data_IF_174046187683
#
_entry.id   IF_174046187683
#
_cell.length_a   1.000
_cell.length_b   1.000
_cell.length_c   1.000
_cell.angle_alpha   90.00
_cell.angle_beta   90.00
_cell.angle_gamma   90.00
#
_symmetry.space_group_name_H-M   'P 1'
#
loop_
_entity.id
_entity.type
_entity.pdbx_description
1 polymer ?
#
# COMPACT_ATOMS: atom_id res chain seq x y z
N UNK A 1 -11.88 24.63 -2.70
CA UNK A 1 -10.85 24.23 -1.44
C UNK A 1 -9.90 23.70 -2.31
N UNK A 2 -8.80 24.09 -2.23
CA UNK A 2 -7.42 23.70 -3.58
C UNK A 2 -6.76 22.39 -2.25
N UNK A 3 -7.09 21.57 -3.12
CA UNK A 3 -6.55 20.68 -2.49
C UNK A 3 -5.20 20.48 -3.57
N UNK A 4 -3.96 21.03 -2.86
CA UNK A 4 -2.85 20.99 -3.41
C UNK A 4 -2.87 18.99 -4.63
N UNK A 5 -2.99 19.32 -5.75
CA UNK A 5 -2.38 17.93 -5.95
C UNK A 5 -0.32 17.83 -6.03
N UNK A 6 -0.01 17.23 -5.32
CA UNK A 6 0.73 17.00 -5.17
C UNK A 6 1.18 16.30 -6.75
N UNK A 7 1.80 16.72 -7.68
CA UNK A 7 1.79 16.09 -8.85
C UNK A 7 2.59 14.57 -8.36
N UNK A 8 1.48 13.27 -8.30
CA UNK A 8 2.63 12.22 -8.12
C UNK A 8 3.30 11.81 -9.07
N UNK A 9 4.79 11.74 -8.32
CA UNK A 9 5.90 12.11 -8.98
C UNK A 9 6.61 9.98 -8.70
N UNK A 10 6.27 9.02 -9.32
CA UNK A 10 6.81 7.49 -9.18
C UNK A 10 8.19 7.59 -9.05
N UNK A 11 9.19 8.54 -9.68
CA UNK A 11 10.72 9.07 -9.46
C UNK A 11 11.15 9.10 -8.05
N UNK A 12 10.38 9.53 -7.27
CA UNK A 12 10.45 9.83 -6.08
C UNK A 12 10.72 8.44 -4.94
N UNK A 13 10.31 7.44 -5.55
CA UNK A 13 9.91 5.78 -5.16
C UNK A 13 11.54 5.48 -5.71
N UNK A 14 12.35 4.90 -4.49
CA UNK A 14 13.54 4.36 -5.30
C UNK A 14 13.51 2.37 -5.22
N UNK A 15 12.87 2.30 -4.62
CA UNK A 15 12.64 0.76 -4.92
C UNK A 15 11.66 0.92 -5.96
N UNK A 16 12.23 -0.25 -6.97
CA UNK A 16 11.90 -0.43 -8.38
C UNK A 16 10.49 -1.27 -8.85
N UNK A 17 10.39 -2.10 -7.93
CA UNK A 17 9.28 -2.95 -7.66
C UNK A 17 7.49 -2.00 -7.15
N UNK A 18 8.04 -1.22 -5.82
CA UNK A 18 7.26 -0.27 -5.44
C UNK A 18 6.90 0.97 -6.39
N UNK A 19 7.91 1.53 -7.31
CA UNK A 19 7.89 2.15 -8.44
C UNK A 19 6.92 1.93 -9.36
N UNK A 20 7.07 1.30 -10.31
CA UNK A 20 6.86 0.23 -11.38
C UNK A 20 4.94 0.30 -10.49
N UNK A 21 4.43 -0.54 -9.88
CA UNK A 21 3.03 -0.57 -8.94
C UNK A 21 2.22 0.73 -9.35
N UNK A 22 3.26 1.95 -8.82
CA UNK A 22 2.68 3.05 -9.18
C UNK A 22 2.20 3.84 -9.67
N UNK A 23 3.53 3.73 -11.03
CA UNK A 23 3.21 3.64 -12.49
C UNK A 23 2.38 2.75 -13.36
N UNK A 24 1.78 1.90 -12.95
CA UNK A 24 0.74 1.07 -13.53
C UNK A 24 -0.44 1.83 -12.73
N UNK A 25 -0.48 1.82 -11.54
CA UNK A 25 -1.40 2.15 -11.15
C UNK A 25 -2.36 3.96 -11.08
N UNK A 26 -1.09 4.73 -12.07
CA UNK A 26 -1.27 6.22 -12.87
C UNK A 26 -1.40 5.50 -14.47
N UNK A 27 -1.76 4.69 -14.84
CA UNK A 27 -1.61 4.34 -15.81
C UNK A 27 -2.96 3.73 -16.11
N UNK A 28 -3.55 2.92 -15.25
CA UNK A 28 -4.66 2.47 -15.37
C UNK A 28 -5.88 4.01 -14.87
N UNK A 29 -5.67 5.05 -14.27
CA UNK A 29 -6.30 5.77 -13.70
C UNK A 29 -6.33 7.03 -14.85
N UNK A 30 -5.14 7.42 -15.48
CA UNK A 30 -5.34 8.21 -16.42
C UNK A 30 -6.17 7.34 -17.94
N UNK A 31 -6.13 6.09 -18.17
CA UNK A 31 -7.22 5.36 -18.89
C UNK A 31 -8.11 5.33 -18.44
N UNK A 32 -8.58 5.25 -17.60
CA UNK A 32 -10.32 5.18 -17.22
C UNK A 32 -10.69 6.74 -17.25
N UNK A 33 -9.95 8.13 -16.79
CA UNK A 33 -10.64 9.71 -17.14
C UNK A 33 -10.67 9.34 -18.40
N UNK A 34 -9.95 8.50 -19.24
CA UNK A 34 -10.13 9.22 -20.70
C UNK A 34 -11.57 8.21 -21.30
N UNK A 35 -12.15 7.17 -21.11
CA UNK A 35 -12.76 6.54 -21.48
C UNK A 35 -13.96 6.99 -20.75
N UNK A 36 -14.16 7.63 -19.69
CA UNK A 36 -15.21 8.23 -18.98
C UNK A 36 -15.61 9.45 -19.33
N UNK A 37 -14.48 10.44 -20.12
CA UNK A 37 -14.71 11.83 -20.87
C UNK A 37 -15.64 11.38 -22.05
N UNK A 38 -14.97 10.15 -22.89
CA UNK A 38 -15.85 9.96 -23.80
C UNK A 38 -17.15 9.59 -24.02
N UNK A 39 -17.80 8.90 -22.56
CA UNK A 39 -19.22 8.63 -22.84
C UNK A 39 -20.08 9.68 -22.94
N UNK A 40 -21.35 9.80 -22.78
CA UNK A 40 -22.21 11.01 -24.04
C UNK A 40 -22.62 11.58 -22.35
N UNK A 41 -22.50 13.12 -22.60
CA UNK A 41 -23.40 13.62 -21.32
C UNK A 41 -24.57 13.65 -20.83
N UNK A 42 -24.43 14.05 -19.70
CA UNK A 42 -25.79 13.19 -18.76
C UNK A 42 -25.54 12.70 -17.36
N UNK A 43 -26.78 12.53 -16.45
CA UNK A 43 -26.30 11.74 -15.51
C UNK A 43 -25.28 10.68 -15.11
N UNK A 44 -25.46 9.88 -15.93
CA UNK A 44 -24.39 8.85 -16.05
C UNK A 44 -22.89 9.08 -15.88
N UNK A 45 -22.64 9.69 -16.76
CA UNK A 45 -21.16 10.87 -17.12
C UNK A 45 -20.75 10.72 -15.86
N UNK A 46 -21.60 11.98 -15.71
CA UNK A 46 -21.31 12.50 -13.69
C UNK A 46 -21.00 11.46 -12.44
N UNK A 47 -21.94 10.28 -12.34
CA UNK A 47 -21.23 9.41 -11.95
C UNK A 47 -20.03 8.45 -12.05
N UNK A 48 -19.85 8.39 -13.33
CA UNK A 48 -18.70 8.20 -13.43
C UNK A 48 -17.53 8.81 -13.50
N UNK A 49 -18.09 10.21 -13.39
CA UNK A 49 -16.99 10.76 -13.02
C UNK A 49 -16.43 11.25 -11.55
N UNK A 50 -17.59 11.11 -10.75
CA UNK A 50 -17.24 10.64 -9.44
C UNK A 50 -16.65 9.62 -8.91
N UNK A 51 -16.96 8.32 -9.69
CA UNK A 51 -15.85 7.03 -9.66
C UNK A 51 -14.59 7.39 -9.73
N UNK A 52 -14.28 8.24 -11.14
CA UNK A 52 -12.93 8.56 -11.57
C UNK A 52 -12.26 9.62 -10.49
N UNK A 53 -13.07 10.12 -10.09
CA UNK A 53 -12.50 10.98 -9.05
C UNK A 53 -12.27 9.94 -7.99
N UNK A 54 -12.64 9.56 -7.11
CA UNK A 54 -12.66 8.91 -6.16
C UNK A 54 -11.38 7.51 -6.27
N UNK A 55 -10.99 6.92 -7.71
CA UNK A 55 -10.08 6.19 -8.22
C UNK A 55 -8.63 7.29 -7.87
N UNK A 56 -8.82 8.72 -8.29
CA UNK A 56 -7.85 9.48 -8.04
C UNK A 56 -6.95 9.28 -6.96
N UNK A 57 -7.70 9.67 -5.87
CA UNK A 57 -7.65 10.11 -4.49
C UNK A 57 -7.41 8.67 -3.79
N UNK A 58 -7.79 7.69 -4.14
CA UNK A 58 -7.45 6.08 -4.00
C UNK A 58 -5.78 5.91 -4.48
N UNK A 59 -5.47 6.11 -5.80
CA UNK A 59 -4.36 6.42 -6.41
C UNK A 59 -3.24 7.18 -5.67
N UNK A 60 -3.93 8.14 -5.09
CA UNK A 60 -2.70 9.08 -4.22
C UNK A 60 -2.46 8.67 -3.20
N UNK A 61 -3.45 7.50 -2.24
CA UNK A 61 -3.35 7.06 -1.20
C UNK A 61 -2.45 5.87 -1.45
N UNK A 62 -1.75 4.64 -2.78
CA UNK A 62 -1.56 3.69 -3.13
C UNK A 62 0.36 4.82 -3.06
N UNK A 63 -0.01 6.16 -3.86
CA UNK A 63 1.81 6.74 -3.66
C UNK A 63 2.37 6.66 -2.75
N UNK A 64 1.35 7.31 -1.50
CA UNK A 64 1.71 7.64 -0.09
C UNK A 64 2.28 6.20 0.70
N UNK A 65 1.41 5.00 0.24
CA UNK A 65 1.78 3.84 0.79
C UNK A 65 2.98 3.70 0.24
N UNK A 66 3.22 3.58 -1.04
CA UNK A 66 4.16 2.83 -1.49
C UNK A 66 6.15 3.90 -1.22
N UNK A 67 5.24 5.29 -0.85
CA UNK A 67 6.96 6.11 0.06
C UNK A 67 7.11 5.74 0.95
N UNK A 68 6.34 4.98 2.14
CA UNK A 68 6.24 4.82 3.12
C UNK A 68 6.95 3.85 3.28
N UNK A 69 6.64 2.49 2.30
CA UNK A 69 7.40 1.31 2.18
C UNK A 69 8.98 1.76 1.85
N UNK A 70 9.16 2.10 0.83
CA UNK A 70 10.09 2.86 0.59
C UNK A 70 10.91 3.20 1.17
N UNK A 71 10.77 3.95 2.05
CA UNK A 71 11.30 4.44 3.11
C UNK A 71 12.00 3.08 4.36
N UNK A 72 11.01 2.53 4.50
CA UNK A 72 11.31 1.84 5.37
C UNK A 72 12.13 0.58 4.74
N UNK A 73 12.10 -0.01 3.92
CA UNK A 73 13.19 -0.82 2.84
C UNK A 73 14.05 0.18 2.54
N UNK A 74 14.29 1.38 2.57
CA UNK A 74 15.51 2.37 2.79
C UNK A 74 16.37 2.37 3.93
N UNK A 75 16.15 2.09 4.83
CA UNK A 75 16.58 2.12 6.43
C UNK A 75 17.78 1.17 7.00
N UNK A 76 18.50 1.45 6.33
CA UNK A 76 19.73 0.68 6.75
C UNK A 76 19.99 0.36 8.24
N UNK A 77 19.23 1.09 9.33
CA UNK A 77 19.51 1.28 10.74
C UNK A 77 18.68 -0.07 11.33
N UNK A 78 17.01 0.09 10.41
CA UNK A 78 16.45 -1.25 10.83
C UNK A 78 16.64 -2.30 10.45
N UNK A 79 17.44 -2.56 9.30
CA UNK A 79 17.65 -3.64 8.24
C UNK A 79 18.83 -4.23 9.29
N UNK A 80 19.91 -3.51 9.86
CA UNK A 80 20.93 -3.56 10.81
C UNK A 80 20.98 -4.40 12.47
N UNK A 81 19.39 -3.39 12.67
CA UNK A 81 18.83 -4.23 14.17
C UNK A 81 18.15 -5.70 13.68
N UNK A 82 17.60 -5.03 13.05
CA UNK A 82 16.44 -7.02 12.23
C UNK A 82 17.94 -8.04 12.48
N UNK A 83 19.15 -7.92 12.03
CA UNK A 83 19.75 -9.09 11.72
C UNK A 83 20.87 -9.24 13.45
N UNK A 84 20.78 -8.04 13.48
CA UNK A 84 21.72 -8.00 15.36
C UNK A 84 21.48 -8.48 16.31
N UNK A 85 20.29 -7.53 16.77
CA UNK A 85 19.25 -8.03 17.74
C UNK A 85 18.91 -8.81 18.26
N UNK A 86 18.65 -10.12 17.45
CA UNK A 86 18.79 -11.53 17.86
C UNK A 86 19.63 -12.24 18.64
N UNK A 87 21.02 -12.12 17.40
CA UNK A 87 22.51 -12.38 17.64
C UNK A 87 22.81 -12.13 18.90
N UNK A 88 23.00 -10.54 19.54
CA UNK A 88 22.91 -9.89 20.60
C UNK A 88 21.80 -10.54 21.93
N UNK A 89 21.05 -10.85 21.57
CA UNK A 89 19.72 -11.25 22.35
C UNK A 89 20.69 -12.91 23.22
N UNK A 90 20.82 -13.60 22.24
CA UNK A 90 21.43 -14.97 22.43
C UNK A 90 22.87 -15.15 22.81
N UNK A 91 23.62 -14.03 22.91
CA UNK A 91 25.16 -14.20 22.79
C UNK A 91 24.83 -13.17 25.08
N UNK A 92 23.77 -12.44 24.67
CA UNK A 92 24.08 -11.81 26.34
C UNK A 92 22.80 -13.03 27.52
N UNK A 93 22.02 -14.31 26.66
CA UNK A 93 21.98 -14.98 27.19
C UNK A 93 22.62 -16.28 27.65
N UNK A 94 23.85 -16.44 26.84
CA UNK A 94 24.21 -17.09 26.89
C UNK A 94 25.31 -16.55 28.37
N UNK A 95 25.77 -15.63 28.22
CA UNK A 95 26.62 -14.89 28.97
C UNK A 95 26.18 -14.74 30.54
N UNK A 96 24.86 -15.00 30.62
CA UNK A 96 24.04 -14.55 31.49
C UNK A 96 24.17 -16.38 32.12
N UNK A 97 23.67 -17.36 31.20
CA UNK A 97 23.97 -18.37 32.09
C UNK A 97 25.15 -19.01 32.28
N UNK A 98 26.14 -18.36 32.05
CA UNK A 98 27.72 -18.82 32.74
C UNK A 98 28.00 -17.90 33.97
N UNK A 99 27.08 -16.87 33.84
CA UNK A 99 27.38 -15.79 35.14
C UNK A 99 27.06 -16.24 36.73
N UNK A 100 28.18 -15.89 37.78
CA UNK A 100 27.56 -16.32 38.76
C UNK A 100 27.86 -15.00 39.69
N UNK A 101 27.80 -14.01 39.39
CA UNK A 101 27.38 -12.90 39.86
C UNK A 101 25.71 -12.44 40.20
N UNK A 102 25.44 -12.42 41.24
CA UNK A 102 24.10 -12.17 41.06
C UNK A 102 23.61 -10.78 40.77
N UNK A 103 24.91 -9.84 41.09
CA UNK A 103 24.27 -8.27 40.22
C UNK A 103 24.55 -8.20 39.24
N UNK A 104 25.41 -8.75 38.32
CA UNK A 104 25.85 -9.10 36.95
C UNK A 104 24.81 -9.48 36.35
N UNK A 105 24.24 -11.15 36.90
CA UNK A 105 23.02 -11.25 36.39
C UNK A 105 22.41 -10.74 36.11
N UNK A 106 21.19 -10.01 37.11
CA UNK A 106 20.57 -8.68 37.04
C UNK A 106 20.55 -7.95 36.00
N UNK A 107 22.04 -7.35 35.93
CA UNK A 107 22.36 -5.97 34.93
C UNK A 107 21.40 -7.21 33.52
N UNK A 108 22.36 -8.25 33.30
CA UNK A 108 22.09 -8.40 32.04
C UNK A 108 20.54 -8.93 31.79
N UNK A 109 20.09 -9.74 32.57
CA UNK A 109 18.65 -9.78 32.95
C UNK A 109 17.61 -8.37 32.37
N UNK A 110 18.43 -7.26 32.76
CA UNK A 110 17.82 -5.64 32.03
C UNK A 110 17.93 -5.31 31.09
N UNK A 111 18.65 -5.66 30.44
CA UNK A 111 19.72 -5.71 29.18
C UNK A 111 18.75 -6.57 28.30
N UNK A 112 18.79 -8.00 28.60
CA UNK A 112 18.35 -8.98 27.86
C UNK A 112 16.74 -8.44 27.34
N UNK A 113 16.07 -8.27 28.62
CA UNK A 113 14.42 -7.91 28.84
C UNK A 113 14.04 -6.88 27.77
N UNK A 114 14.64 -5.47 27.40
CA UNK A 114 15.04 -4.50 26.94
C UNK A 114 15.02 -4.50 25.59
N UNK A 115 15.99 -5.63 24.84
CA UNK A 115 16.39 -6.30 23.52
C UNK A 115 15.27 -7.02 23.40
N UNK A 116 14.76 -7.61 24.13
CA UNK A 116 13.39 -8.72 23.38
C UNK A 116 12.90 -7.54 23.25
N UNK A 117 12.34 -6.54 24.20
CA UNK A 117 10.98 -5.83 23.76
C UNK A 117 11.42 -5.22 22.07
N UNK A 118 12.58 -4.54 22.01
CA UNK A 118 13.09 -3.74 20.59
C UNK A 118 12.64 -4.53 19.84
N UNK A 119 13.06 -5.75 19.85
CA UNK A 119 12.74 -6.79 18.89
C UNK A 119 11.48 -7.49 18.50
N UNK A 120 10.97 -7.32 19.34
CA UNK A 120 9.69 -7.79 19.55
C UNK A 120 8.71 -6.44 18.84
N UNK A 121 8.93 -5.16 18.94
CA UNK A 121 8.69 -4.09 18.45
C UNK A 121 8.96 -4.20 16.94
N UNK A 122 10.22 -4.32 16.34
CA UNK A 122 10.77 -4.41 15.25
C UNK A 122 9.57 -5.47 14.27
N UNK A 123 9.72 -6.79 14.96
CA UNK A 123 8.78 -7.53 14.25
C UNK A 123 7.38 -7.28 13.99
N UNK A 124 7.22 -6.66 14.83
CA UNK A 124 5.18 -6.49 14.67
C UNK A 124 5.63 -5.17 13.56
N UNK A 125 6.71 -3.80 13.49
CA UNK A 125 6.11 -3.36 12.14
C UNK A 125 6.63 -3.96 10.88
N UNK A 126 7.37 -5.12 10.72
CA UNK A 126 8.29 -5.87 9.87
C UNK A 126 6.83 -6.72 9.25
N UNK A 127 5.60 -6.96 10.42
CA UNK A 127 4.21 -7.78 9.78
C UNK A 127 3.37 -6.52 9.40
N UNK A 128 3.53 -5.16 9.70
CA UNK A 128 2.45 -4.54 9.33
C UNK A 128 3.08 -3.79 7.76
N UNK A 129 4.54 -4.43 7.50
CA UNK A 129 4.79 -3.02 6.41
C UNK A 129 4.37 -4.37 5.32
N UNK A 130 4.48 -5.77 5.57
CA UNK A 130 4.23 -6.86 4.67
C UNK A 130 2.94 -6.77 4.32
N UNK A 131 2.09 -6.40 5.21
CA UNK A 131 0.98 -6.29 5.23
C UNK A 131 0.16 -5.67 3.94
N UNK A 132 0.93 -3.95 4.30
CA UNK A 132 1.07 -2.98 4.11
C UNK A 132 1.23 -2.65 2.44
N UNK A 133 2.24 -3.77 1.91
CA UNK A 133 2.51 -4.12 0.70
C UNK A 133 1.86 -5.30 -0.24
N UNK A 134 0.99 -6.25 0.83
CA UNK A 134 -0.07 -7.00 -0.31
C UNK A 134 -1.35 -6.26 -0.22
N UNK A 135 -1.61 -5.44 0.74
CA UNK A 135 -2.76 -4.78 0.43
C UNK A 135 -2.69 -3.52 -0.83
N UNK A 136 -1.24 -2.91 -0.97
CA UNK A 136 -0.92 -2.25 -2.22
C UNK A 136 -1.00 -3.00 -3.06
N UNK A 137 -0.92 -4.48 -3.59
CA UNK A 137 -0.50 -5.63 -4.49
C UNK A 137 -2.24 -5.46 -4.87
N UNK A 138 -3.00 -5.77 -3.49
CA UNK A 138 -4.58 -6.16 -3.96
C UNK A 138 -5.13 -4.79 -4.54
N UNK A 139 -5.10 -3.71 -4.24
CA UNK A 139 -5.71 -2.82 -4.38
C UNK A 139 -5.31 -2.14 -6.20
N UNK A 140 -3.61 -2.54 -6.58
CA UNK A 140 -3.39 -2.22 -7.72
C UNK A 140 -4.09 -3.85 -8.66
N UNK A 141 -4.30 -4.94 -8.14
CA UNK A 141 -5.22 -5.84 -8.80
C UNK A 141 -6.54 -4.99 -9.08
N UNK A 142 -7.50 -4.52 -8.09
CA UNK A 142 -9.08 -4.26 -7.97
C UNK A 142 -8.86 -3.05 -9.07
N UNK A 143 -7.94 -1.77 -9.30
CA UNK A 143 -8.30 -1.36 -10.56
C UNK A 143 -7.75 -1.36 -11.58
N UNK A 144 -6.90 -2.68 -11.96
CA UNK A 144 -6.98 -3.46 -13.09
C UNK A 144 -8.52 -4.09 -13.91
N UNK A 145 -8.93 -4.49 -12.35
CA UNK A 145 -9.99 -4.97 -12.82
C UNK A 145 -11.59 -4.09 -13.16
N UNK A 146 -11.19 -2.99 -12.31
CA UNK A 146 -12.42 -1.60 -12.86
C UNK A 146 -11.53 -0.84 -14.10
N UNK A 147 -11.07 -0.97 -14.45
CA UNK A 147 -10.27 -0.76 -15.79
C UNK A 147 -10.82 -1.42 -17.08
N UNK A 148 -10.55 -2.88 -16.44
CA UNK A 148 -11.32 -3.93 -17.51
C UNK A 148 -12.52 -3.87 -17.86
N UNK A 149 -13.43 -3.57 -16.71
CA UNK A 149 -15.03 -3.09 -17.03
C UNK A 149 -15.22 -1.71 -17.53
N UNK A 150 -14.35 -0.76 -17.45
CA UNK A 150 -14.46 0.40 -18.12
C UNK A 150 -14.25 0.40 -19.58
N UNK A 151 -13.09 -0.69 -20.00
CA UNK A 151 -13.20 -0.59 -21.50
C UNK A 151 -14.59 -1.26 -21.89
N UNK A 152 -14.79 -2.70 -21.14
CA UNK A 152 -16.59 -3.45 -21.57
C UNK A 152 -17.08 -2.93 -22.17
N UNK A 153 -17.67 -1.88 -21.06
CA UNK A 153 -19.06 -0.66 -21.02
C UNK A 153 -18.65 0.17 -22.00
N UNK A 154 -17.70 0.65 -22.73
CA UNK A 154 -17.42 1.45 -23.77
C UNK A 154 -17.56 0.35 -25.68
N UNK A 155 -17.36 -0.87 -25.41
CA UNK A 155 -17.69 -1.68 -25.87
C UNK A 155 -19.38 -2.29 -26.27
N UNK A 156 -19.67 -2.71 -25.05
CA UNK A 156 -21.46 -2.36 -24.70
C UNK A 156 -22.13 -1.84 -24.53
N UNK A 157 -22.09 -0.42 -25.06
CA UNK A 157 -22.25 0.54 -25.52
C UNK A 157 -23.97 0.46 -26.46
N UNK A 158 -23.76 -0.51 -27.12
CA UNK A 158 -24.78 -0.80 -28.40
C UNK A 158 -26.12 -1.88 -27.30
N UNK A 159 -25.86 -2.22 -26.15
CA UNK A 159 -26.94 -3.13 -25.44
C UNK A 159 -27.16 -2.04 -24.27
N UNK A 160 -28.33 -1.52 -24.20
CA UNK A 160 -28.51 -0.71 -22.41
C UNK A 160 -28.54 -1.62 -21.68
N UNK A 161 -29.51 -2.92 -21.30
CA UNK A 161 -29.37 -3.15 -19.97
C UNK A 161 -27.87 -4.15 -19.35
N UNK A 162 -27.22 -4.15 -20.30
CA UNK A 162 -25.88 -5.19 -20.09
C UNK A 162 -24.95 -3.37 -19.32
N UNK A 163 -24.81 -2.93 -20.45
CA UNK A 163 -24.44 -1.47 -20.05
C UNK A 163 -24.96 -0.97 -18.88
N UNK A 164 -26.00 -1.08 -18.08
CA UNK A 164 -26.28 -0.36 -16.86
C UNK A 164 -26.12 -1.10 -16.06
N UNK A 165 -26.24 -2.69 -15.69
CA UNK A 165 -25.89 -3.26 -14.96
C UNK A 165 -24.26 -3.21 -14.32
N UNK A 166 -23.25 -3.18 -15.45
CA UNK A 166 -21.81 -3.04 -15.49
C UNK A 166 -21.03 -1.65 -14.71
N UNK A 167 -22.50 -0.52 -15.23
CA UNK A 167 -22.05 0.64 -14.21
C UNK A 167 -21.87 0.62 -12.88
N UNK A 168 -23.17 -0.16 -12.66
CA UNK A 168 -23.72 -0.42 -11.19
C UNK A 168 -22.45 -0.93 -10.35
N UNK A 169 -22.01 -1.84 -11.56
CA UNK A 169 -20.96 -2.91 -10.60
C UNK A 169 -19.33 -1.82 -10.15
N UNK A 170 -19.35 -1.21 -11.37
CA UNK A 170 -18.10 -0.53 -11.61
C UNK A 170 -18.13 0.88 -10.43
N UNK A 171 -19.41 1.36 -9.85
CA UNK A 171 -19.15 2.05 -8.77
C UNK A 171 -19.74 1.30 -7.28
N UNK A 172 -20.44 0.36 -7.66
CA UNK A 172 -19.80 -0.41 -6.31
C UNK A 172 -18.43 -0.97 -5.91
N UNK A 173 -17.55 -0.99 -6.64
CA UNK A 173 -16.39 -2.01 -6.89
C UNK A 173 -15.28 -0.44 -6.57
N UNK A 174 -15.17 0.40 -7.15
CA UNK A 174 -14.55 1.52 -6.54
C UNK A 174 -15.06 2.08 -4.91
N UNK A 175 -16.57 2.22 -4.74
CA UNK A 175 -16.58 2.30 -3.50
C UNK A 175 -15.73 1.44 -2.50
N UNK A 176 -15.90 -0.12 -2.89
CA UNK A 176 -15.17 -0.97 -2.13
C UNK A 176 -13.60 -0.59 -2.00
N UNK A 177 -12.83 -0.05 -3.03
CA UNK A 177 -11.18 0.38 -2.85
C UNK A 177 -11.11 1.68 -2.25
N UNK A 178 -12.18 2.33 -2.01
CA UNK A 178 -12.32 3.43 -0.15
C UNK A 178 -11.93 2.05 1.19
N UNK A 179 -12.06 0.96 0.76
CA UNK A 179 -12.33 0.26 2.36
C UNK A 179 -10.79 -0.40 2.11
N UNK A 180 -10.03 -0.49 1.27
CA UNK A 180 -8.89 -1.36 1.38
C UNK A 180 -7.74 -0.63 1.68
N UNK A 181 -7.62 1.17 1.95
CA UNK A 181 -6.29 1.52 2.28
C UNK A 181 -7.18 2.73 3.34
#
# INVERSE_FOLDING_TARGET
>A
MELFQEQLDPSRIKDKTLRAEVEEALEYQRRIEMQVRKQRAGLIRERLEDAANQISDWVSNIYQLALRLDAYLADDLLTRDRTRLPQDIQQLSEKRAREQNPDVQRQLDEVISSKQNQWQTLRQLDARMKQAQLQMEQSLTALGTVYGQVQLLNAEAINSGRAERLRNDILEQVKRLDDLV
#
